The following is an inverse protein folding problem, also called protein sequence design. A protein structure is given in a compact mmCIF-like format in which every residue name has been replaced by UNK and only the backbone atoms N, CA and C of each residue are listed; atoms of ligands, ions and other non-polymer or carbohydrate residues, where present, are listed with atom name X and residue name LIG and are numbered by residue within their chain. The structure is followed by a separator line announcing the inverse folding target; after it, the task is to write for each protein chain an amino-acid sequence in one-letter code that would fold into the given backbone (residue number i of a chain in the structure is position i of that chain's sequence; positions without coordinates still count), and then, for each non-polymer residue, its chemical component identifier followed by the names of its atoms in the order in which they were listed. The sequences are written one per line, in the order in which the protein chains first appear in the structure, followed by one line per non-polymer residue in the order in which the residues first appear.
data_IF_579339356185
#
_entry.id   IF_579339356185
#
_cell.length_a   1.000
_cell.length_b   1.000
_cell.length_c   1.000
_cell.angle_alpha   90.00
_cell.angle_beta   90.00
_cell.angle_gamma   90.00
#
_symmetry.space_group_name_H-M   'P 1'
#
loop_
_entity.id
_entity.type
_entity.pdbx_description
1 polymer ?
#
# COMPACT_ATOMS: atom_id res chain seq x y z
N UNK A 1 24.61 -30.31 17.99
CA UNK A 1 23.01 -30.30 17.76
C UNK A 1 22.93 -29.96 16.39
N UNK A 2 22.65 -31.23 15.48
CA UNK A 2 22.75 -31.02 14.36
C UNK A 2 21.30 -30.76 13.62
N UNK A 3 21.50 -29.62 12.30
CA UNK A 3 20.69 -29.99 11.20
C UNK A 3 19.04 -29.37 11.35
N UNK A 4 19.17 -28.33 10.93
CA UNK A 4 17.83 -27.47 10.40
C UNK A 4 17.82 -27.66 8.95
N UNK A 5 17.67 -28.88 8.07
CA UNK A 5 17.75 -28.72 6.77
C UNK A 5 16.98 -28.45 6.29
N UNK A 6 16.64 -26.86 5.93
CA UNK A 6 15.19 -26.60 4.71
C UNK A 6 15.21 -27.56 3.77
N UNK A 7 14.54 -28.36 3.70
CA UNK A 7 14.14 -29.56 2.46
C UNK A 7 13.64 -28.15 1.48
N UNK A 8 14.09 -28.80 0.75
CA UNK A 8 13.70 -27.76 -0.82
C UNK A 8 12.48 -28.56 -1.46
N UNK A 9 11.46 -28.80 -0.67
CA UNK A 9 10.05 -29.17 -0.79
C UNK A 9 9.99 -28.42 -2.32
N UNK A 10 9.72 -29.74 -3.46
CA UNK A 10 9.09 -29.47 -4.95
C UNK A 10 8.14 -28.17 -5.23
N UNK A 11 8.42 -27.66 -5.90
CA UNK A 11 7.46 -26.40 -6.19
C UNK A 11 6.46 -26.96 -7.20
N UNK A 12 5.23 -26.82 -6.43
CA UNK A 12 3.95 -27.38 -6.85
C UNK A 12 3.77 -25.87 -7.81
N UNK A 13 3.91 -26.34 -8.93
CA UNK A 13 3.24 -24.70 -9.77
C UNK A 13 2.17 -24.53 -9.45
N UNK A 14 2.26 -23.72 -8.06
CA UNK A 14 0.68 -22.99 -8.20
C UNK A 14 0.84 -21.63 -8.92
N UNK A 15 -0.61 -22.25 -9.85
CA UNK A 15 -1.42 -21.45 -11.17
C UNK A 15 -0.74 -20.12 -10.53
N UNK A 16 -0.36 -18.87 -11.08
CA UNK A 16 -0.73 -17.59 -10.69
C UNK A 16 -2.01 -17.16 -10.83
N UNK A 17 -2.25 -16.97 -9.95
CA UNK A 17 -3.55 -15.59 -10.13
C UNK A 17 -3.48 -14.58 -11.38
N UNK A 18 -3.82 -14.90 -12.68
CA UNK A 18 -3.70 -14.17 -13.81
C UNK A 18 -4.32 -12.47 -13.33
N UNK A 19 -3.33 -11.45 -12.28
CA UNK A 19 -4.17 -10.40 -12.34
C UNK A 19 -4.26 -9.80 -13.33
N UNK A 20 -5.25 -9.07 -14.10
CA UNK A 20 -5.88 -8.34 -15.33
C UNK A 20 -5.20 -7.01 -15.16
N UNK A 21 -4.16 -6.59 -13.91
CA UNK A 21 -3.62 -5.05 -14.11
C UNK A 21 -2.31 -5.80 -13.23
N UNK A 22 -1.81 -4.13 -12.82
CA UNK A 22 -0.57 -4.54 -12.22
C UNK A 22 -0.35 -5.16 -10.43
N UNK A 23 -0.51 -5.18 -9.78
CA UNK A 23 -0.53 -5.76 -8.67
C UNK A 23 0.90 -5.28 -7.98
N UNK A 24 0.31 -4.28 -6.51
CA UNK A 24 1.27 -3.45 -6.01
C UNK A 24 1.48 -3.09 -4.39
N UNK A 25 0.83 -3.90 -3.80
CA UNK A 25 1.02 -4.21 -2.71
C UNK A 25 0.36 -5.27 -2.07
N UNK A 26 0.73 -6.20 -1.27
CA UNK A 26 0.11 -7.56 -0.58
C UNK A 26 0.09 -7.46 1.06
N UNK A 27 -1.50 -7.65 1.84
CA UNK A 27 -0.92 -8.25 2.80
C UNK A 27 -1.66 -9.22 3.64
N UNK A 28 -1.73 -9.18 4.58
CA UNK A 28 -2.14 -10.67 4.96
C UNK A 28 -3.98 -10.38 5.89
N UNK A 29 -4.88 -11.22 5.70
CA UNK A 29 -6.40 -10.94 6.00
C UNK A 29 -6.54 -11.79 7.28
N UNK A 30 -7.00 -11.08 8.10
CA UNK A 30 -6.90 -11.76 9.27
C UNK A 30 -8.04 -13.06 9.52
N UNK A 31 -9.22 -12.77 8.45
CA UNK A 31 -10.27 -13.78 8.24
C UNK A 31 -9.41 -15.05 7.67
N UNK A 32 -8.15 -15.03 6.60
CA UNK A 32 -7.51 -16.08 6.04
C UNK A 32 -7.63 -15.47 4.72
N UNK A 33 -6.57 -16.10 3.77
CA UNK A 33 -6.45 -15.26 3.04
C UNK A 33 -5.39 -13.92 2.83
N UNK A 34 -4.98 -13.09 1.67
CA UNK A 34 -4.70 -11.62 1.28
C UNK A 34 -5.49 -10.81 1.02
N UNK A 35 -5.58 -9.31 1.17
CA UNK A 35 -5.65 -8.40 0.72
C UNK A 35 -4.56 -8.15 -0.63
N UNK A 36 -4.38 -7.32 -1.44
CA UNK A 36 -3.73 -7.02 -2.39
C UNK A 36 -4.29 -5.85 -3.30
N UNK A 37 -3.54 -4.82 -3.87
CA UNK A 37 -3.72 -3.74 -4.82
C UNK A 37 -3.77 -4.02 -5.95
N UNK A 38 -4.58 -3.92 -6.47
CA UNK A 38 -4.35 -4.24 -8.41
C UNK A 38 -5.23 -3.40 -9.56
N UNK A 39 -4.34 -2.78 -10.42
CA UNK A 39 -4.45 -1.62 -10.68
C UNK A 39 -4.92 -0.20 -9.37
N UNK A 40 -6.23 0.18 -9.23
CA UNK A 40 -6.93 1.03 -8.62
C UNK A 40 -7.38 0.40 -7.70
N UNK A 41 -7.82 -1.24 -7.56
CA UNK A 41 -8.74 -1.97 -6.85
C UNK A 41 -8.24 -2.72 -5.33
N UNK A 42 -8.66 -2.29 -4.19
CA UNK A 42 -8.50 -2.93 -3.10
C UNK A 42 -9.40 -4.53 -3.42
N UNK A 43 -8.49 -5.35 -3.49
CA UNK A 43 -9.13 -6.93 -3.68
C UNK A 43 -8.91 -7.94 -2.56
N UNK A 44 -9.63 -8.52 -1.86
CA UNK A 44 -9.79 -9.73 -1.67
C UNK A 44 -8.85 -11.03 -2.29
N UNK A 45 -7.77 -11.94 -1.59
CA UNK A 45 -7.24 -12.79 -2.94
C UNK A 45 -7.98 -14.05 -1.56
N UNK A 46 -8.31 -15.26 -2.63
CA UNK A 46 -8.48 -16.49 -1.88
C UNK A 46 -7.08 -17.26 -2.46
N UNK A 47 -6.07 -17.81 -2.14
CA UNK A 47 -4.74 -18.43 -2.12
C UNK A 47 -5.16 -19.68 -2.53
N UNK A 48 -6.74 -20.68 -1.95
CA UNK A 48 -6.21 -21.76 -2.61
C UNK A 48 -7.05 -21.93 -4.03
N UNK A 49 -8.35 -21.12 -4.45
CA UNK A 49 -8.77 -20.95 -5.49
C UNK A 49 -8.20 -19.99 -6.98
N UNK A 50 -7.17 -19.34 -6.07
CA UNK A 50 -6.70 -18.15 -6.99
C UNK A 50 -7.37 -16.99 -7.75
N UNK A 51 -8.71 -17.11 -6.69
CA UNK A 51 -9.71 -15.99 -7.27
C UNK A 51 -9.43 -14.84 -6.34
N UNK A 52 -10.20 -13.21 -6.92
CA UNK A 52 -9.79 -12.16 -6.41
C UNK A 52 -11.53 -11.52 -6.71
N UNK A 53 -11.28 -11.47 -5.27
CA UNK A 53 -12.97 -10.03 -5.44
C UNK A 53 -12.82 -8.69 -5.02
N UNK A 54 -13.08 -8.10 -5.77
CA UNK A 54 -13.02 -6.71 -5.55
C UNK A 54 -13.64 -5.76 -4.46
N UNK A 55 -13.29 -5.52 -3.35
CA UNK A 55 -14.11 -4.80 -2.05
C UNK A 55 -14.07 -3.52 -2.15
N UNK A 56 -12.99 -2.93 -3.00
CA UNK A 56 -13.10 -1.80 -3.13
C UNK A 56 -12.14 -0.83 -4.41
N UNK A 57 -12.74 0.79 -5.34
CA UNK A 57 -12.20 1.01 -6.38
C UNK A 57 -11.62 2.36 -6.56
N UNK A 58 -10.66 2.85 -5.96
CA UNK A 58 -10.51 4.61 -5.97
C UNK A 58 -10.13 5.28 -7.42
N UNK A 59 -9.92 6.26 -7.62
CA UNK A 59 -9.32 7.06 -8.62
C UNK A 59 -10.12 6.79 -10.04
N UNK A 60 -11.27 6.28 -9.81
CA UNK A 60 -12.27 6.08 -11.10
C UNK A 60 -12.12 7.06 -12.24
N UNK A 61 -12.02 8.35 -12.25
CA UNK A 61 -11.82 9.52 -12.52
C UNK A 61 -10.77 9.31 -13.87
N UNK A 62 -9.66 8.89 -12.85
CA UNK A 62 -8.06 8.83 -13.16
C UNK A 62 -7.42 8.02 -14.27
N UNK A 63 -7.74 7.77 -15.76
CA UNK A 63 -7.33 7.16 -17.06
C UNK A 63 -5.92 6.39 -16.02
N UNK A 64 -5.17 6.54 -15.94
CA UNK A 64 -3.73 6.29 -15.97
C UNK A 64 -3.12 5.99 -14.78
N UNK A 65 -4.18 5.96 -13.59
CA UNK A 65 -3.38 5.34 -12.22
C UNK A 65 -3.48 4.39 -11.78
N UNK A 66 -2.58 3.77 -10.66
CA UNK A 66 -2.49 2.61 -9.84
C UNK A 66 -2.22 3.03 -8.74
N UNK A 67 -2.40 2.11 -7.66
CA UNK A 67 -1.82 1.54 -6.94
C UNK A 67 -0.32 1.32 -6.54
N UNK A 68 0.60 1.89 -5.66
CA UNK A 68 1.95 1.53 -5.11
C UNK A 68 2.21 1.10 -4.36
N UNK A 69 2.81 1.90 -3.07
CA UNK A 69 2.63 0.90 -1.66
C UNK A 69 1.73 1.13 -0.90
N UNK A 70 2.03 -0.02 -0.12
CA UNK A 70 0.95 -0.09 1.16
C UNK A 70 0.75 -1.20 2.09
N UNK A 71 0.31 -0.76 3.45
CA UNK A 71 1.06 -1.23 4.55
C UNK A 71 -0.43 -1.33 5.62
N UNK A 72 -0.48 -2.29 6.28
CA UNK A 72 -1.88 -2.37 7.34
C UNK A 72 -1.86 -1.73 8.21
N UNK A 73 -2.38 -0.97 9.19
CA UNK A 73 -2.19 0.30 9.95
C UNK A 73 -2.39 -0.80 11.54
N UNK A 74 -1.82 -0.38 12.61
CA UNK A 74 -2.28 -1.07 13.46
C UNK A 74 -3.55 -1.80 14.21
N UNK A 75 -4.57 -1.08 13.69
CA UNK A 75 -5.85 -1.31 14.03
C UNK A 75 -6.86 -2.10 12.53
N UNK A 76 -6.07 -2.96 12.10
CA UNK A 76 -6.42 -3.63 10.43
C UNK A 76 -6.53 -2.65 9.35
N UNK A 77 -6.78 -1.53 9.38
CA UNK A 77 -7.21 -0.71 7.95
C UNK A 77 -5.95 -0.63 7.32
N UNK A 78 -6.48 -0.95 5.71
CA UNK A 78 -5.26 -1.40 4.62
C UNK A 78 -4.94 0.18 4.15
N UNK A 79 -3.65 0.51 4.55
CA UNK A 79 -3.37 2.15 3.90
C UNK A 79 -2.36 1.84 2.21
N UNK A 80 -3.33 2.48 1.40
CA UNK A 80 -2.15 2.35 0.03
C UNK A 80 -2.18 3.83 -0.69
N UNK A 81 -1.31 4.28 -1.54
CA UNK A 81 -1.67 5.73 -2.07
C UNK A 81 -1.32 4.99 -3.57
N UNK A 82 -1.94 5.95 -4.52
CA UNK A 82 -2.18 5.82 -5.64
C UNK A 82 -0.68 6.72 -6.48
N UNK A 83 -0.78 6.25 -7.37
CA UNK A 83 0.27 7.64 -8.23
C UNK A 83 -0.16 7.29 -10.11
N UNK A 84 0.03 7.81 -10.74
CA UNK A 84 0.04 8.13 -12.28
C UNK A 84 1.05 6.59 -12.61
N UNK A 85 0.34 6.33 -13.65
CA UNK A 85 1.41 4.89 -14.22
C UNK A 85 3.07 5.70 -15.20
N UNK A 86 3.84 5.02 -14.87
CA UNK A 86 4.99 5.42 -15.12
C UNK A 86 5.41 5.40 -16.87
N UNK A 87 6.02 6.33 -17.65
CA UNK A 87 6.21 6.19 -18.81
C UNK A 87 8.07 5.71 -18.64
N UNK A 88 8.98 6.54 -17.82
CA UNK A 88 9.79 5.58 -17.32
C UNK A 88 10.08 5.77 -15.89
N UNK A 89 11.51 5.69 -15.13
CA UNK A 89 11.48 5.39 -13.86
C UNK A 89 11.30 7.14 -13.00
N UNK A 90 10.36 7.43 -11.80
CA UNK A 90 9.85 8.61 -11.75
C UNK A 90 9.51 9.48 -13.20
N UNK A 91 9.11 9.34 -14.16
CA UNK A 91 8.37 10.11 -14.89
C UNK A 91 7.10 9.76 -15.75
N UNK A 92 6.10 10.77 -14.73
CA UNK A 92 5.23 10.59 -15.11
C UNK A 92 3.69 11.91 -14.83
N UNK A 93 2.77 12.10 -14.71
CA UNK A 93 2.00 12.57 -14.60
C UNK A 93 2.05 13.43 -12.98
N UNK A 94 2.62 14.40 -12.55
CA UNK A 94 3.04 14.79 -11.35
C UNK A 94 1.44 14.91 -10.93
N UNK A 95 1.11 14.59 -9.30
CA UNK A 95 0.25 14.96 -8.59
C UNK A 95 -0.80 14.61 -8.81
N UNK A 96 -1.07 12.91 -9.69
CA UNK A 96 -2.00 12.70 -9.62
C UNK A 96 -2.48 11.10 -8.37
N UNK A 97 -1.98 11.51 -7.71
CA UNK A 97 -2.13 9.96 -6.62
C UNK A 97 -2.68 10.78 -5.31
N UNK A 98 -3.06 10.09 -4.70
CA UNK A 98 -3.86 10.67 -3.41
C UNK A 98 -3.40 9.33 -2.07
N UNK A 99 -3.12 9.54 -0.77
CA UNK A 99 -3.40 8.43 0.45
C UNK A 99 -4.97 8.25 0.60
N UNK A 100 -5.07 6.71 0.83
CA UNK A 100 -6.39 5.89 1.02
C UNK A 100 -5.57 4.97 2.20
N UNK A 101 -7.21 4.67 2.94
CA UNK A 101 -7.49 3.89 3.21
C UNK A 101 -8.53 2.51 3.31
N UNK A 102 -8.39 1.44 3.22
CA UNK A 102 -9.47 0.84 3.43
C UNK A 102 -9.85 -0.34 4.92
N UNK A 103 -11.44 0.43 5.18
CA UNK A 103 -11.68 0.21 6.70
C UNK A 103 -12.03 -1.25 6.35
N UNK A 104 -12.34 -2.28 7.85
CA UNK A 104 -12.70 -3.57 7.81
C UNK A 104 -14.02 -3.50 7.67
N UNK A 105 -15.00 -2.44 7.28
CA UNK A 105 -16.35 -2.49 6.98
C UNK A 105 -15.96 -2.00 5.13
N UNK A 106 -15.07 -1.98 4.83
CA UNK A 106 -14.84 -1.85 3.26
C UNK A 106 -14.71 -0.80 2.81
N UNK A 107 -15.42 0.53 3.76
CA UNK A 107 -15.20 1.77 4.07
C UNK A 107 -14.07 1.89 3.03
N UNK A 108 -13.90 3.33 2.16
CA UNK A 108 -13.00 4.00 1.59
C UNK A 108 -12.60 5.24 2.32
N UNK A 109 -11.55 5.62 2.94
CA UNK A 109 -11.14 6.97 3.52
C UNK A 109 -10.02 7.47 2.24
N UNK A 110 -10.42 8.78 1.95
CA UNK A 110 -8.72 9.53 1.11
C UNK A 110 -8.85 10.49 2.24
N UNK A 111 -7.35 10.24 2.94
CA UNK A 111 -6.47 11.39 3.56
C UNK A 111 -6.08 12.60 2.71
N UNK A 112 -5.58 12.69 1.73
CA UNK A 112 -5.17 13.98 0.80
C UNK A 112 -4.25 13.47 -0.77
N UNK A 113 -4.63 14.32 -1.48
CA UNK A 113 -4.30 14.27 -2.88
C UNK A 113 -2.85 15.28 -2.95
N UNK A 114 -2.62 15.00 -4.53
CA UNK A 114 -1.58 15.69 -4.54
C UNK A 114 -0.18 15.01 -4.49
N UNK A 115 -0.20 13.87 -4.25
CA UNK A 115 0.82 13.13 -4.39
C UNK A 115 1.81 12.72 -5.61
N UNK A 116 3.01 12.60 -5.81
CA UNK A 116 3.73 11.95 -7.16
C UNK A 116 3.74 10.72 -6.98
N UNK A 117 4.26 10.21 -6.21
CA UNK A 117 4.62 8.26 -5.89
C UNK A 117 4.14 8.26 -4.76
N UNK A 118 3.09 7.97 -3.96
CA UNK A 118 2.85 7.15 -2.96
C UNK A 118 3.78 5.79 -2.35
N UNK A 119 4.56 6.13 -1.78
CA UNK A 119 5.80 4.69 -1.00
C UNK A 119 5.72 4.96 0.22
N UNK A 120 6.84 4.42 0.81
CA UNK A 120 7.04 4.25 2.01
C UNK A 120 6.32 4.48 3.39
N UNK A 121 5.43 3.85 3.88
CA UNK A 121 4.70 3.96 5.18
C UNK A 121 4.90 3.32 6.10
N UNK A 122 4.41 3.81 7.59
CA UNK A 122 4.78 3.27 8.69
C UNK A 122 4.19 3.50 10.00
N UNK A 123 4.01 3.12 11.15
CA UNK A 123 3.70 3.80 12.23
C UNK A 123 4.91 3.69 13.32
N UNK A 124 4.52 4.35 14.51
CA UNK A 124 5.55 4.60 15.88
C UNK A 124 5.14 3.45 16.37
N UNK A 125 5.75 3.26 16.98
CA UNK A 125 5.65 1.81 18.13
C UNK A 125 4.27 2.13 19.37
N UNK A 126 4.31 3.16 19.61
CA UNK A 126 3.08 3.97 20.31
C UNK A 126 1.78 3.98 19.91
N UNK A 127 1.87 3.71 18.31
CA UNK A 127 0.29 4.14 17.55
C UNK A 127 -0.07 6.05 17.70
N UNK A 128 0.40 6.61 18.00
CA UNK A 128 0.84 7.90 17.74
C UNK A 128 1.42 8.79 16.54
N UNK A 129 1.98 8.35 15.80
CA UNK A 129 2.71 8.74 14.47
C UNK A 129 2.89 8.03 13.45
N UNK A 130 2.04 8.48 12.50
CA UNK A 130 1.91 7.86 11.28
C UNK A 130 3.28 8.51 10.18
N UNK A 131 4.13 7.66 9.45
CA UNK A 131 4.94 7.99 8.79
C UNK A 131 4.59 7.94 7.23
N UNK A 132 5.74 8.73 6.25
CA UNK A 132 4.77 8.77 4.90
C UNK A 132 5.82 9.14 3.96
N UNK A 133 6.14 8.74 3.10
CA UNK A 133 7.01 8.75 1.95
C UNK A 133 6.22 9.20 0.68
N UNK A 134 5.94 10.36 -0.16
CA UNK A 134 6.08 10.87 -1.51
C UNK A 134 7.49 10.65 -1.82
N UNK A 135 7.83 9.70 -3.02
CA UNK A 135 8.90 9.56 -3.86
C UNK A 135 9.88 10.74 -3.96
N UNK A 136 9.02 11.74 -4.88
CA UNK A 136 9.40 12.81 -5.86
C UNK A 136 9.24 14.17 -4.62
N UNK A 137 8.68 14.11 -3.27
CA UNK A 137 9.10 15.15 -2.00
C UNK A 137 10.38 15.07 -1.68
N UNK A 138 11.54 13.58 -1.46
CA UNK A 138 12.33 13.66 -1.66
C UNK A 138 12.31 13.99 0.47
N UNK A 139 11.68 13.62 0.94
CA UNK A 139 11.10 13.49 2.51
C UNK A 139 10.50 12.64 3.04
N UNK A 140 10.72 12.17 4.53
CA UNK A 140 9.85 11.21 5.19
C UNK A 140 9.30 12.14 6.14
N UNK A 141 8.32 12.07 6.16
CA UNK A 141 6.65 13.08 6.85
C UNK A 141 6.20 12.50 7.64
N UNK A 142 5.97 13.10 8.89
CA UNK A 142 5.36 12.62 10.21
C UNK A 142 4.07 13.38 10.22
N UNK A 143 2.77 12.52 10.68
CA UNK A 143 2.11 12.69 10.81
C UNK A 143 1.20 12.70 12.44
N UNK A 144 0.43 12.70 13.36
CA UNK A 144 -0.14 12.88 14.00
C UNK A 144 -0.97 11.82 13.43
N UNK A 145 -1.53 10.33 14.24
CA UNK A 145 -2.28 9.58 14.28
C UNK A 145 -3.23 8.58 15.45
N UNK A 146 -4.75 8.82 14.59
CA UNK A 146 -5.34 8.64 15.89
C UNK A 146 -5.74 6.78 15.56
N UNK A 147 -5.30 6.50 16.37
CA UNK A 147 -5.59 4.71 16.17
C UNK A 147 -6.92 4.01 15.97
N UNK A 148 -8.15 5.10 17.16
CA UNK A 148 -9.19 4.52 17.32
C UNK A 148 -10.00 4.78 15.72
N UNK A 149 -10.05 6.21 15.26
CA UNK A 149 -11.00 6.59 14.22
C UNK A 149 -9.41 6.44 12.87
N UNK A 150 -8.10 6.18 12.72
CA UNK A 150 -7.44 5.97 11.61
C UNK A 150 -7.23 7.27 10.85
N UNK A 151 -7.31 8.46 11.74
CA UNK A 151 -7.63 10.08 11.10
C UNK A 151 -6.05 10.47 11.36
N UNK A 152 -5.50 11.60 10.22
CA UNK A 152 -4.22 11.77 10.30
C UNK A 152 -4.40 13.50 10.35
N UNK A 153 -3.67 13.93 11.21
CA UNK A 153 -3.83 15.70 11.28
C UNK A 153 -2.51 15.87 10.75
N UNK A 154 -2.75 17.00 10.16
CA UNK A 154 -1.83 17.76 9.30
C UNK A 154 -0.64 18.79 10.36
N UNK A 155 -0.05 18.01 11.32
CA UNK A 155 1.43 18.78 11.33
C UNK A 155 2.54 18.11 11.20
N UNK A 156 2.99 18.80 9.85
CA UNK A 156 4.17 18.54 9.17
C UNK A 156 5.35 18.31 10.04
N UNK A 157 5.85 17.49 10.16
CA UNK A 157 7.30 17.36 10.87
C UNK A 157 7.95 17.18 10.00
N UNK A 158 9.09 17.34 8.79
CA UNK A 158 9.65 17.05 8.10
C UNK A 158 10.85 16.33 8.89
N UNK A 159 10.61 15.07 8.89
CA UNK A 159 11.96 14.24 9.71
C UNK A 159 13.29 14.41 9.06
N UNK A 160 13.36 14.09 7.40
CA UNK A 160 14.66 14.12 6.68
C UNK A 160 14.05 14.60 5.45
N UNK A 161 15.37 15.36 4.39
CA UNK A 161 15.22 15.46 3.48
C UNK A 161 16.64 14.97 2.42
N UNK A 162 16.15 14.45 1.78
CA UNK A 162 17.22 13.77 0.81
C UNK A 162 16.90 12.56 -0.27
N UNK A 163 17.86 12.15 -1.31
CA UNK A 163 17.78 10.94 -1.93
C UNK A 163 17.32 9.67 -1.37
N UNK A 164 16.09 8.95 -1.40
CA UNK A 164 15.59 7.94 -0.67
C UNK A 164 15.85 6.84 -2.18
N UNK A 165 16.54 5.91 -2.23
CA UNK A 165 16.52 4.76 -2.91
C UNK A 165 15.80 4.02 -1.91
N UNK A 166 14.32 3.12 -2.05
CA UNK A 166 13.92 2.39 -1.57
C UNK A 166 15.01 0.84 -1.30
N UNK A 167 15.30 0.89 -0.04
CA UNK A 167 15.90 -0.85 0.48
C UNK A 167 14.82 -1.89 0.05
N UNK A 168 15.49 -3.02 -1.14
CA UNK A 168 14.83 -4.16 -1.08
C UNK A 168 14.70 -5.27 0.03
#
# INVERSE_FOLDING_TARGET
CDGCSVTAGYLLTAAFASADAPVSSVALRQSGGYVATVGTKFCALNWEDQSAVVLATVDKEKKNNRFNDGKVDPAGRYFVGTMAEETAPAVLERRQGSLYSLFPDHHVEKYFDQVDISNGLDWSMDHKIFYYIDSLSYSVDAFDYDLQTGKICMCLFIIFRGIFFTCL
#
